data_IF_585100459043
#
_entry.id   IF_585100459043
#
_cell.length_a   1.000
_cell.length_b   1.000
_cell.length_c   1.000
_cell.angle_alpha   90.00
_cell.angle_beta   90.00
_cell.angle_gamma   90.00
#
_symmetry.space_group_name_H-M   'P 1'
#
loop_
_entity.id
_entity.type
_entity.pdbx_description
1 polymer ?
#
# COMPACT_ATOMS: atom_id res chain seq x y z
N UNK A 1 17.03 25.45 25.39
CA UNK A 1 15.71 25.82 26.26
C UNK A 1 15.00 24.69 26.10
N UNK A 2 14.33 24.30 27.07
CA UNK A 2 13.54 22.81 26.40
C UNK A 2 11.99 23.75 26.42
N UNK A 3 11.59 23.79 25.15
CA UNK A 3 10.20 24.33 24.72
C UNK A 3 9.14 23.55 25.88
N UNK A 4 8.88 22.38 26.51
CA UNK A 4 8.15 21.97 26.92
C UNK A 4 8.31 21.28 28.02
N UNK A 5 7.43 21.29 29.54
CA UNK A 5 7.04 20.42 30.74
C UNK A 5 6.82 19.18 30.49
N UNK A 6 7.71 18.32 30.94
CA UNK A 6 7.04 17.19 31.49
C UNK A 6 6.10 16.76 32.69
N UNK A 7 5.03 16.56 32.68
CA UNK A 7 3.97 16.34 34.14
C UNK A 7 3.42 14.77 33.91
N UNK A 8 3.40 14.32 35.27
CA UNK A 8 3.53 12.98 34.83
C UNK A 8 1.73 12.61 35.60
N UNK A 9 1.15 12.17 34.97
CA UNK A 9 -0.59 12.26 35.62
C UNK A 9 -0.63 10.75 35.72
N UNK A 10 -1.47 9.99 37.01
CA UNK A 10 -2.14 8.81 36.94
C UNK A 10 -3.05 8.30 35.55
N UNK A 11 -3.30 7.54 35.38
CA UNK A 11 -4.59 6.92 34.26
C UNK A 11 -5.81 7.57 35.04
N UNK A 12 -6.13 6.95 36.19
CA UNK A 12 -7.12 7.66 36.97
C UNK A 12 -7.62 9.08 36.82
N UNK A 13 -6.61 9.93 37.18
CA UNK A 13 -6.95 11.51 36.68
C UNK A 13 -7.20 11.71 35.00
N UNK A 14 -6.34 10.64 34.05
CA UNK A 14 -6.61 10.86 32.60
C UNK A 14 -8.30 10.42 32.18
N UNK A 15 -8.63 9.74 33.07
CA UNK A 15 -10.02 8.85 32.65
C UNK A 15 -10.54 10.03 33.53
N UNK A 16 -10.47 10.85 34.44
CA UNK A 16 -11.78 11.46 35.12
C UNK A 16 -11.87 12.44 34.37
N UNK A 17 -10.57 13.37 33.61
CA UNK A 17 -10.66 14.17 32.86
C UNK A 17 -11.24 13.88 31.35
N UNK A 18 -10.97 12.93 30.84
CA UNK A 18 -12.14 12.04 29.56
C UNK A 18 -13.22 12.34 29.88
N UNK A 19 -13.82 12.19 31.16
CA UNK A 19 -15.63 11.54 31.66
C UNK A 19 -16.07 12.84 32.36
N UNK A 20 -14.90 14.09 32.25
CA UNK A 20 -15.73 15.61 32.78
C UNK A 20 -15.71 16.33 31.48
N UNK A 21 -15.25 15.65 30.63
CA UNK A 21 -15.16 16.52 29.07
C UNK A 21 -14.23 17.78 28.86
N UNK A 22 -12.89 17.47 30.13
CA UNK A 22 -11.95 18.57 30.26
C UNK A 22 -10.74 18.16 29.02
N UNK A 23 -10.83 16.96 28.76
CA UNK A 23 -9.80 16.05 27.64
C UNK A 23 -10.97 15.50 26.71
N UNK A 24 -10.87 15.86 25.59
CA UNK A 24 -11.77 14.87 24.48
C UNK A 24 -10.84 14.34 23.40
N UNK A 25 -11.05 13.28 23.07
CA UNK A 25 -10.65 12.05 22.25
C UNK A 25 -11.13 13.08 21.05
N UNK A 26 -10.27 13.53 19.71
CA UNK A 26 -10.64 13.56 18.23
C UNK A 26 -11.57 12.53 17.91
N UNK A 27 -12.40 12.91 16.93
CA UNK A 27 -12.88 11.88 16.58
C UNK A 27 -12.35 11.17 15.71
N UNK A 28 -11.27 11.62 15.13
CA UNK A 28 -10.76 11.79 13.52
C UNK A 28 -9.98 10.29 13.57
N UNK A 29 -9.88 9.41 14.96
CA UNK A 29 -9.38 8.07 14.67
C UNK A 29 -10.63 6.85 14.33
N UNK A 30 -11.89 7.11 14.62
CA UNK A 30 -12.70 6.33 15.17
C UNK A 30 -13.89 5.79 13.39
N UNK A 31 -13.68 5.99 12.56
CA UNK A 31 -13.93 5.29 11.48
C UNK A 31 -13.62 4.45 11.01
N UNK A 32 -12.30 4.12 11.75
CA UNK A 32 -11.77 2.94 11.18
C UNK A 32 -12.35 1.42 12.47
N UNK A 33 -13.72 0.94 12.51
CA UNK A 33 -13.48 -0.09 13.11
C UNK A 33 -13.82 -0.91 11.69
N UNK A 34 -13.05 -1.69 11.92
CA UNK A 34 -13.06 -3.07 11.07
C UNK A 34 -14.25 -3.74 11.12
N UNK A 35 -15.14 -4.45 10.24
CA UNK A 35 -16.01 -5.67 10.83
C UNK A 35 -15.39 -6.58 11.52
N UNK A 36 -15.74 -7.21 12.32
CA UNK A 36 -15.36 -8.30 12.76
C UNK A 36 -14.56 -9.69 11.77
N UNK A 37 -15.51 -9.67 10.58
CA UNK A 37 -14.18 -10.59 9.76
C UNK A 37 -13.22 -9.88 9.30
N UNK A 38 -13.35 -8.96 9.13
CA UNK A 38 -12.04 -8.21 8.05
C UNK A 38 -10.70 -8.36 9.82
N UNK A 39 -10.96 -8.36 10.97
CA UNK A 39 -10.04 -7.91 11.98
C UNK A 39 -9.64 -9.87 12.11
N UNK A 40 -10.57 -10.92 11.82
CA UNK A 40 -10.53 -12.26 11.72
C UNK A 40 -9.50 -12.31 10.51
N UNK A 41 -9.71 -11.89 9.00
CA UNK A 41 -8.94 -12.23 7.87
C UNK A 41 -7.51 -11.42 8.20
N UNK A 42 -7.48 -10.30 8.84
CA UNK A 42 -6.30 -9.51 9.10
C UNK A 42 -5.38 -10.01 10.02
N UNK A 43 -5.78 -11.13 11.14
CA UNK A 43 -5.07 -12.11 11.92
C UNK A 43 -4.70 -13.40 10.70
N UNK A 44 -5.71 -13.92 10.47
CA UNK A 44 -5.40 -14.76 9.62
C UNK A 44 -3.69 -14.77 8.46
N UNK A 45 -4.44 -13.66 7.61
CA UNK A 45 -3.14 -13.06 7.02
C UNK A 45 -1.84 -12.70 7.48
N UNK A 46 -2.01 -12.38 8.68
CA UNK A 46 -0.71 -12.06 9.84
C UNK A 46 0.18 -13.43 10.42
N UNK A 47 -0.96 -14.57 10.86
CA UNK A 47 -0.52 -15.66 10.83
C UNK A 47 0.10 -16.56 9.44
N UNK A 48 -0.55 -16.60 8.35
CA UNK A 48 0.18 -16.83 7.11
C UNK A 48 1.27 -16.36 6.84
N UNK A 49 1.60 -15.02 7.25
CA UNK A 49 2.35 -14.19 7.10
C UNK A 49 2.92 -13.45 5.62
N UNK A 50 1.43 -13.60 5.58
CA UNK A 50 0.95 -12.60 4.60
C UNK A 50 1.66 -11.61 4.75
N UNK A 51 1.68 -10.37 3.96
CA UNK A 51 2.26 -9.02 3.67
C UNK A 51 1.39 -7.94 4.04
N UNK A 52 1.31 -7.37 5.47
CA UNK A 52 0.11 -6.60 6.02
C UNK A 52 0.69 -4.93 5.47
N UNK A 53 0.49 -4.30 4.55
CA UNK A 53 0.59 -2.73 4.57
C UNK A 53 0.05 -1.83 3.58
N UNK A 54 -0.24 -0.61 3.84
CA UNK A 54 -0.83 0.46 2.83
C UNK A 54 -0.10 1.08 2.18
N UNK A 55 0.02 1.55 0.83
CA UNK A 55 0.49 2.27 0.14
C UNK A 55 -0.78 3.40 -0.11
N UNK A 56 -0.04 4.74 0.63
CA UNK A 56 -1.09 5.71 0.56
C UNK A 56 -0.91 6.45 -1.09
N UNK A 57 -1.97 6.65 -1.53
CA UNK A 57 -1.75 7.29 -2.65
C UNK A 57 -3.20 7.98 -3.18
N UNK A 58 -3.41 8.97 -3.81
CA UNK A 58 -4.61 9.90 -4.27
C UNK A 58 -4.39 10.19 -5.64
N UNK A 59 -5.39 10.83 -6.30
CA UNK A 59 -5.60 11.07 -7.69
C UNK A 59 -5.20 12.81 -7.31
N UNK A 60 -4.53 12.30 -8.88
CA UNK A 60 -3.71 14.01 -8.86
C UNK A 60 -4.80 15.04 -8.98
N UNK A 61 -4.83 15.82 -8.10
CA UNK A 61 -5.53 17.14 -8.27
C UNK A 61 -4.79 18.08 -9.19
N UNK A 62 -5.71 18.48 -10.03
CA UNK A 62 -4.78 18.99 -11.14
C UNK A 62 -4.62 20.69 -10.28
N UNK A 63 -4.22 20.90 -9.41
CA UNK A 63 -4.77 22.56 -8.80
C UNK A 63 -3.76 23.65 -9.52
N UNK A 64 -4.69 24.13 -10.19
CA UNK A 64 -4.18 25.82 -10.40
C UNK A 64 -3.10 26.37 -9.32
N UNK A 65 -2.04 26.59 -9.87
CA UNK A 65 -1.52 27.37 -8.94
C UNK A 65 -1.15 29.15 -8.97
N UNK A 66 -1.68 30.03 -8.31
CA UNK A 66 -1.71 30.91 -8.13
C UNK A 66 -1.08 32.00 -9.78
N UNK A 67 0.08 30.97 -9.67
CA UNK A 67 1.32 31.67 -11.13
C UNK A 67 0.44 31.23 -12.78
N UNK A 68 -0.44 30.27 -12.61
CA UNK A 68 -0.90 29.41 -13.48
C UNK A 68 -0.90 28.16 -13.99
N UNK A 69 0.16 27.93 -13.30
CA UNK A 69 0.78 26.39 -13.55
C UNK A 69 0.10 25.39 -12.76
N UNK A 70 0.34 24.60 -13.29
CA UNK A 70 -0.25 23.11 -12.56
C UNK A 70 0.33 23.04 -11.90
N UNK A 71 -0.26 22.10 -10.32
CA UNK A 71 1.01 21.75 -9.21
C UNK A 71 1.54 20.49 -10.12
N UNK A 72 2.40 20.05 -9.96
CA UNK A 72 3.87 19.04 -9.97
C UNK A 72 4.16 18.44 -8.69
N UNK A 73 3.15 17.56 -8.62
CA UNK A 73 3.58 16.42 -7.65
C UNK A 73 5.11 15.81 -7.80
N UNK A 74 5.86 16.00 -6.88
CA UNK A 74 7.24 15.44 -7.30
C UNK A 74 7.03 13.53 -6.87
N UNK A 75 6.03 12.91 -6.68
CA UNK A 75 5.96 11.62 -6.54
C UNK A 75 4.84 11.11 -7.38
N UNK A 76 4.47 11.81 -8.67
CA UNK A 76 3.38 11.39 -9.72
C UNK A 76 4.25 10.03 -10.65
N UNK A 77 2.98 8.94 -10.43
CA UNK A 77 2.92 7.69 -11.14
C UNK A 77 1.95 7.99 -12.15
N UNK A 78 2.38 7.77 -13.56
CA UNK A 78 1.54 7.04 -14.62
C UNK A 78 0.53 6.05 -14.99
N UNK A 79 -0.29 5.91 -15.59
CA UNK A 79 -0.27 4.58 -16.29
C UNK A 79 0.85 3.55 -16.29
N UNK A 80 1.06 2.39 -16.33
CA UNK A 80 1.92 1.54 -16.67
C UNK A 80 3.17 1.81 -15.94
N UNK A 81 3.40 3.07 -14.84
CA UNK A 81 4.65 2.88 -13.80
C UNK A 81 4.43 1.99 -12.72
N UNK A 82 5.24 1.26 -12.56
CA UNK A 82 5.23 0.22 -10.99
C UNK A 82 5.67 0.96 -9.89
N UNK A 83 4.79 1.05 -8.99
CA UNK A 83 5.11 1.83 -7.51
C UNK A 83 5.72 0.77 -6.54
N UNK A 84 6.57 1.11 -5.51
CA UNK A 84 7.12 -0.04 -4.45
C UNK A 84 7.02 1.02 -3.19
N UNK A 85 6.84 0.60 -1.74
CA UNK A 85 6.66 0.75 -0.82
C UNK A 85 8.65 0.76 -0.41
N UNK A 86 9.49 1.61 0.08
CA UNK A 86 10.49 1.70 0.32
C UNK A 86 10.70 1.28 1.83
N UNK A 87 9.28 1.62 2.96
CA UNK A 87 9.52 1.50 4.33
C UNK A 87 8.48 0.11 4.40
N UNK A 88 9.30 -1.14 5.58
CA UNK A 88 8.53 -2.19 5.87
C UNK A 88 8.13 -2.89 4.67
N UNK A 89 9.75 -2.94 3.93
CA UNK A 89 9.86 -3.61 2.78
C UNK A 89 8.78 -5.79 2.94
N UNK A 90 9.23 -6.06 4.52
CA UNK A 90 8.68 -7.27 4.44
C UNK A 90 7.01 -7.09 4.88
N UNK A 91 6.25 -5.81 3.81
CA UNK A 91 4.96 -5.91 3.93
C UNK A 91 4.87 -5.93 2.35
N UNK A 92 5.53 -6.00 1.73
CA UNK A 92 5.57 -6.76 0.05
C UNK A 92 4.78 -6.01 -0.40
N UNK A 93 4.64 -4.07 -0.21
CA UNK A 93 3.86 -3.09 -1.14
C UNK A 93 4.38 -2.91 -2.33
N UNK A 94 3.45 -3.26 -2.94
CA UNK A 94 3.77 -2.76 -4.57
C UNK A 94 2.46 -2.71 -5.64
N UNK A 95 2.53 -1.77 -6.48
CA UNK A 95 1.70 -1.89 -7.26
C UNK A 95 1.72 -1.50 -8.72
N UNK A 96 0.83 -2.04 -9.58
CA UNK A 96 1.25 -1.61 -11.22
C UNK A 96 0.18 -0.91 -11.32
N UNK A 97 0.72 0.61 -11.46
CA UNK A 97 -0.76 1.56 -11.95
C UNK A 97 -1.50 1.59 -13.02
N UNK A 98 -2.49 1.75 -13.05
CA UNK A 98 -3.20 2.01 -14.28
C UNK A 98 -4.56 2.96 -13.83
N UNK A 99 -3.89 4.29 -13.20
CA UNK A 99 -4.05 5.09 -13.61
C UNK A 99 -3.14 6.17 -13.10
N UNK A 100 -3.91 7.49 -13.28
CA UNK A 100 -2.46 8.70 -13.14
C UNK A 100 -2.77 9.31 -11.89
N UNK A 101 -1.84 9.16 -11.08
CA UNK A 101 -1.85 9.77 -9.55
C UNK A 101 -0.63 10.25 -8.90
N UNK A 102 -0.80 10.29 -7.65
CA UNK A 102 0.23 10.68 -6.37
C UNK A 102 0.51 9.76 -5.58
N UNK A 103 1.93 9.39 -5.18
CA UNK A 103 2.27 8.36 -4.49
C UNK A 103 2.81 9.22 -2.72
N UNK A 104 3.44 8.89 -1.62
CA UNK A 104 3.80 9.37 -0.47
C UNK A 104 4.90 9.44 -0.85
N UNK A 105 5.81 9.80 -0.07
CA UNK A 105 7.20 9.99 -0.07
C UNK A 105 7.68 8.78 0.40
N UNK A 106 7.16 8.01 1.06
CA UNK A 106 7.54 6.43 1.30
C UNK A 106 7.65 5.42 0.71
N UNK A 107 7.26 5.68 -0.83
CA UNK A 107 7.47 5.07 -2.16
C UNK A 107 7.71 5.26 -3.15
N UNK A 108 8.65 4.46 -4.09
CA UNK A 108 9.33 4.87 -5.29
C UNK A 108 8.59 4.69 -6.26
N UNK A 109 8.66 5.32 -7.05
CA UNK A 109 8.26 4.82 -9.03
C UNK A 109 9.52 4.27 -9.44
N UNK A 110 9.36 3.00 -9.84
CA UNK A 110 10.04 2.21 -10.79
C UNK A 110 10.29 2.46 -11.96
N UNK A 111 11.24 2.87 -12.96
CA UNK A 111 11.17 2.68 -14.29
C UNK A 111 12.03 1.72 -15.05
N UNK A 112 11.89 0.79 -15.53
CA UNK A 112 12.89 -0.17 -15.91
C UNK A 112 14.11 -0.09 -16.61
N UNK A 113 15.17 0.28 -16.26
CA UNK A 113 16.21 0.50 -16.94
C UNK A 113 16.90 -0.34 -17.66
N UNK A 114 18.24 -0.57 -18.34
CA UNK A 114 18.54 -1.65 -19.36
C UNK A 114 18.06 -2.55 -20.23
N UNK A 115 17.06 -2.04 -20.55
CA UNK A 115 15.90 -2.77 -21.59
C UNK A 115 14.89 -4.06 -20.38
N UNK A 116 14.65 -3.72 -19.50
CA UNK A 116 13.75 -4.62 -18.93
C UNK A 116 12.44 -3.39 -18.82
N UNK A 117 11.20 -3.76 -18.75
CA UNK A 117 9.54 -3.75 -19.15
C UNK A 117 9.02 -3.64 -17.88
N UNK A 118 8.39 -2.41 -17.91
CA UNK A 118 7.57 -2.37 -16.64
C UNK A 118 6.79 -3.62 -16.42
N UNK A 119 6.52 -3.97 -17.04
CA UNK A 119 5.12 -5.25 -17.05
C UNK A 119 6.29 -6.59 -16.25
N UNK A 120 7.36 -6.69 -16.60
CA UNK A 120 8.65 -7.63 -16.41
C UNK A 120 8.73 -7.24 -15.13
N UNK A 121 9.16 -6.15 -14.52
CA UNK A 121 9.55 -5.41 -13.68
C UNK A 121 8.39 -5.42 -12.55
N UNK A 122 7.21 -5.45 -12.52
CA UNK A 122 6.23 -6.10 -11.99
C UNK A 122 6.04 -7.21 -11.65
N UNK A 123 6.57 -8.47 -12.33
CA UNK A 123 6.23 -9.19 -12.41
C UNK A 123 7.51 -9.64 -11.19
N UNK A 124 8.75 -9.53 -11.27
CA UNK A 124 10.13 -9.26 -10.81
C UNK A 124 10.18 -9.48 -9.48
N UNK A 125 9.44 -7.86 -8.72
CA UNK A 125 8.94 -7.91 -7.54
C UNK A 125 8.35 -8.38 -6.50
N UNK A 126 7.10 -9.51 -7.41
CA UNK A 126 6.58 -10.62 -6.49
C UNK A 126 7.12 -11.71 -6.48
N UNK A 127 8.21 -12.08 -6.78
CA UNK A 127 9.34 -13.48 -6.80
C UNK A 127 9.28 -13.17 -5.40
N UNK A 128 9.77 -14.62 -4.63
CA UNK A 128 10.19 -15.15 -3.25
C UNK A 128 11.65 -14.26 -3.23
N UNK A 129 12.47 -14.40 -4.22
CA UNK A 129 13.73 -14.42 -4.00
C UNK A 129 13.89 -13.18 -4.10
N UNK A 130 13.14 -11.67 -4.82
CA UNK A 130 13.18 -9.99 -4.90
C UNK A 130 12.56 -10.23 -3.08
N UNK A 131 11.55 -10.62 -3.14
CA UNK A 131 11.15 -10.67 -1.20
C UNK A 131 12.01 -10.73 -0.69
N UNK A 132 12.87 -11.78 -0.30
CA UNK A 132 14.05 -12.45 0.87
C UNK A 132 15.26 -11.28 0.64
N UNK A 133 15.46 -10.94 -0.64
CA UNK A 133 16.75 -9.85 -0.81
C UNK A 133 15.96 -8.77 -0.51
N UNK A 134 15.26 -8.02 -0.40
CA UNK A 134 14.65 -6.63 0.18
C UNK A 134 14.08 -6.69 1.52
N UNK A 135 13.53 -7.88 1.87
CA UNK A 135 13.96 -8.18 3.20
C UNK A 135 15.19 -8.06 3.77
N UNK A 136 16.17 -8.67 3.81
CA UNK A 136 17.69 -8.98 3.86
C UNK A 136 18.29 -7.46 4.23
N UNK A 137 18.42 -6.96 3.18
CA UNK A 137 19.38 -5.51 3.17
C UNK A 137 18.26 -4.50 3.65
N UNK A 138 17.46 -4.52 4.31
CA UNK A 138 16.75 -3.49 4.67
C UNK A 138 16.41 -3.13 6.15
N UNK A 139 17.09 -4.16 7.18
CA UNK A 139 17.61 -4.27 8.41
C UNK A 139 18.29 -3.60 9.08
N UNK A 140 17.05 -2.18 9.25
CA UNK A 140 17.51 -1.01 10.14
C UNK A 140 16.49 -1.37 11.88
N UNK A 141 17.45 -1.04 12.80
CA UNK A 141 16.14 -0.92 13.88
C UNK A 141 15.18 0.31 13.88
N UNK A 142 13.95 -0.27 14.38
CA UNK A 142 12.65 0.60 14.20
C UNK A 142 12.00 0.55 13.20
N UNK A 143 12.39 0.63 11.86
CA UNK A 143 12.06 1.24 10.48
C UNK A 143 12.77 1.13 9.55
N UNK A 144 12.69 -0.32 8.93
CA UNK A 144 13.36 -1.10 7.97
C UNK A 144 13.22 -0.37 6.62
N UNK A 145 14.03 -0.14 6.15
CA UNK A 145 14.01 0.49 4.67
C UNK A 145 14.84 0.15 3.84
N UNK A 146 14.77 0.05 2.57
CA UNK A 146 15.47 0.07 1.52
C UNK A 146 15.76 1.25 0.82
N UNK A 147 17.16 1.36 0.43
CA UNK A 147 17.02 2.81 -0.73
C UNK A 147 17.38 2.51 -1.82
N UNK A 148 17.65 3.63 -2.46
CA UNK A 148 18.41 3.06 -4.56
C UNK A 148 19.25 2.78 -4.53
N UNK A 149 20.28 2.56 -4.02
CA UNK A 149 21.79 1.75 -4.00
C UNK A 149 21.62 0.49 -3.73
N UNK A 150 20.77 0.16 -2.63
CA UNK A 150 20.87 -1.85 -2.27
C UNK A 150 19.24 -2.16 -3.14
N UNK A 151 18.48 -0.94 -4.36
CA UNK A 151 17.42 -1.88 -5.00
C UNK A 151 18.14 -1.93 -6.28
N UNK A 152 19.38 -1.17 -6.53
CA UNK A 152 19.79 -1.76 -7.56
C UNK A 152 20.82 -2.13 -7.90
N UNK A 153 21.05 -2.62 -6.77
CA UNK A 153 22.36 -3.69 -6.15
C UNK A 153 21.69 -5.24 -6.48
N UNK A 154 20.47 -5.13 -6.87
CA UNK A 154 19.66 -6.56 -6.63
C UNK A 154 20.19 -7.20 -8.13
N UNK A 155 20.44 -8.44 -8.22
CA UNK A 155 21.03 -8.89 -9.30
C UNK A 155 19.71 -10.41 -9.76
N UNK A 156 19.21 -10.54 -11.00
CA UNK A 156 18.38 -11.05 -11.24
C UNK A 156 19.21 -11.65 -13.23
N UNK A 157 18.40 -12.66 -13.36
CA UNK A 157 18.44 -13.01 -15.09
C UNK A 157 17.19 -12.59 -15.71
N UNK A 158 17.54 -11.64 -16.92
CA UNK A 158 16.53 -11.34 -17.31
C UNK A 158 16.55 -12.02 -18.89
N UNK A 159 15.19 -12.28 -19.09
CA UNK A 159 15.38 -13.04 -20.43
C UNK A 159 15.09 -12.12 -21.44
N UNK A 160 15.24 -11.95 -22.65
CA UNK A 160 15.22 -11.15 -23.92
C UNK A 160 13.99 -10.25 -23.65
N UNK A 161 13.77 -9.11 -24.69
CA UNK A 161 12.57 -8.42 -24.24
C UNK A 161 11.28 -9.13 -25.07
N UNK A 162 11.54 -9.97 -25.73
CA UNK A 162 9.89 -10.73 -25.78
C UNK A 162 9.20 -11.53 -25.31
N UNK A 163 10.21 -11.86 -24.42
CA UNK A 163 9.78 -13.13 -23.15
C UNK A 163 9.44 -12.26 -22.09
N UNK A 164 10.28 -11.44 -22.00
CA UNK A 164 9.63 -10.44 -20.39
C UNK A 164 8.30 -9.57 -21.10
N UNK A 165 8.07 -9.44 -22.09
CA UNK A 165 6.76 -9.15 -22.11
C UNK A 165 5.57 -9.68 -22.28
N UNK A 166 5.67 -10.97 -22.76
CA UNK A 166 4.97 -12.19 -22.69
C UNK A 166 4.26 -12.78 -21.29
N UNK A 167 5.74 -12.51 -20.38
CA UNK A 167 5.39 -13.21 -19.09
C UNK A 167 4.91 -12.17 -18.35
N UNK A 168 4.98 -10.59 -18.31
CA UNK A 168 4.30 -9.66 -17.43
C UNK A 168 2.52 -9.44 -18.34
N UNK A 169 2.76 -9.18 -19.67
CA UNK A 169 1.43 -9.54 -20.54
C UNK A 169 0.72 -11.32 -19.59
N UNK A 170 1.09 -12.04 -19.22
CA UNK A 170 0.10 -13.31 -18.99
C UNK A 170 -0.03 -13.13 -17.56
N UNK A 171 1.02 -12.44 -16.27
CA UNK A 171 0.82 -12.41 -15.33
C UNK A 171 -0.18 -11.19 -14.82
N UNK A 172 -0.46 -10.02 -15.53
CA UNK A 172 -0.88 -9.15 -15.50
C UNK A 172 -2.37 -9.39 -15.70
N UNK A 173 -3.08 -10.11 -16.84
CA UNK A 173 -3.96 -10.78 -17.36
C UNK A 173 -4.39 -11.57 -15.96
N UNK A 174 -3.88 -12.64 -15.52
CA UNK A 174 -4.16 -13.15 -14.64
C UNK A 174 -4.83 -12.77 -13.41
N UNK A 175 -3.77 -11.14 -13.12
CA UNK A 175 -4.47 -10.34 -11.24
C UNK A 175 -5.49 -9.65 -12.13
N UNK A 176 -5.72 -9.39 -13.23
CA UNK A 176 -7.10 -8.62 -13.80
C UNK A 176 -8.30 -9.50 -13.39
N UNK A 177 -7.81 -11.03 -14.16
CA UNK A 177 -8.86 -11.40 -14.13
C UNK A 177 -9.59 -12.38 -12.70
N UNK A 178 -8.47 -12.16 -12.00
CA UNK A 178 -8.70 -12.55 -10.19
C UNK A 178 -9.64 -11.11 -9.57
N UNK A 179 -8.99 -9.74 -10.08
CA UNK A 179 -9.80 -8.72 -9.74
C UNK A 179 -11.42 -8.76 -10.25
N UNK A 180 -11.26 -9.34 -11.37
CA UNK A 180 -12.94 -9.56 -12.08
C UNK A 180 -13.41 -10.57 -10.90
N UNK A 181 -13.01 -11.68 -10.99
CA UNK A 181 -13.54 -12.53 -10.19
C UNK A 181 -14.37 -12.39 -9.05
N UNK A 182 -13.27 -11.35 -8.21
CA UNK A 182 -13.39 -10.84 -6.63
C UNK A 182 -14.91 -9.92 -6.79
N UNK A 183 -14.60 -8.91 -8.17
CA UNK A 183 -15.91 -8.11 -8.01
C UNK A 183 -17.19 -8.96 -7.72
N UNK A 184 -17.55 -9.82 -8.56
CA UNK A 184 -18.18 -10.61 -8.85
C UNK A 184 -18.91 -11.21 -7.46
N UNK A 185 -17.78 -12.14 -6.99
CA UNK A 185 -18.06 -12.62 -6.02
C UNK A 185 -18.78 -11.55 -5.08
N UNK A 186 -18.14 -10.28 -3.99
CA UNK A 186 -18.27 -9.74 -3.94
C UNK A 186 -20.27 -9.35 -4.45
N UNK A 187 -20.17 -8.90 -5.74
CA UNK A 187 -21.71 -8.14 -6.26
C UNK A 187 -22.64 -9.53 -5.46
N UNK A 188 -22.59 -10.64 -5.73
CA UNK A 188 -23.43 -11.93 -5.91
C UNK A 188 -23.89 -12.10 -4.05
N UNK A 189 -22.93 -11.76 -3.15
CA UNK A 189 -22.96 -11.75 -1.55
C UNK A 189 -23.20 -10.60 -0.93
N UNK A 190 -23.39 -9.40 -1.76
CA UNK A 190 -24.57 -8.43 -1.29
C UNK A 190 -25.96 -8.80 -2.02
N UNK A 191 -26.05 -9.27 -3.00
CA UNK A 191 -27.30 -9.69 -3.51
C UNK A 191 -28.01 -10.57 -2.39
N UNK A 192 -27.41 -11.69 -2.34
CA UNK A 192 -27.73 -12.91 -1.03
C UNK A 192 -28.09 -12.07 0.20
N UNK A 193 -26.92 -11.56 0.38
CA UNK A 193 -27.40 -10.34 1.54
C UNK A 193 -29.00 -9.75 1.73
N UNK A 194 -29.33 -8.97 0.50
CA UNK A 194 -29.99 -8.03 0.63
C UNK A 194 -31.27 -9.15 0.12
N UNK A 195 -31.30 -10.00 -0.53
CA UNK A 195 -32.28 -11.05 -0.56
C UNK A 195 -32.63 -11.88 0.48
N UNK A 196 -32.04 -12.54 1.50
CA UNK A 196 -32.11 -12.79 2.89
C UNK A 196 -32.93 -11.86 3.70
N UNK A 197 -32.48 -10.18 4.49
CA UNK A 197 -32.58 -9.44 4.35
C UNK A 197 -34.56 -9.29 3.98
N UNK A 198 -34.88 -9.40 2.99
CA UNK A 198 -36.30 -9.19 2.31
C UNK A 198 -36.83 -10.58 2.48
N UNK A 199 -36.69 -11.38 2.81
CA UNK A 199 -36.90 -12.90 3.52
C UNK A 199 -37.87 -12.54 4.60
N UNK A 200 -37.49 -12.14 5.40
CA UNK A 200 -37.59 -12.08 7.26
C UNK A 200 -38.23 -11.12 7.23
N UNK A 201 -39.10 -10.18 6.28
CA UNK A 201 -39.89 -8.84 6.34
C UNK A 201 -40.94 -9.03 5.68
#
# INVERSE_FOLDING_TARGET
MAKYSVNNHSVDNIISWINSGEIAIPEMQRPFVWATSKVSDLMDSLYKGYPVGYLIIWKNPDVKLKNGTLSSGKFRFRPGDVVYGKINPQLGKYFYASVDGLTSADAYVFNGKNGISQKFLFSLLQTADFFKYSVSVSKRSGMPKINRDELNAYSFLAPNAEEQNKIGDFLLELDHLITLHQRELKKLQNIKKSMLEKMFV
#
